data_IF_512193317580
#
_entry.id   IF_512193317580
#
_cell.length_a   1.000
_cell.length_b   1.000
_cell.length_c   1.000
_cell.angle_alpha   90.00
_cell.angle_beta   90.00
_cell.angle_gamma   90.00
#
_symmetry.space_group_name_H-M   'P 1'
#
loop_
_entity.id
_entity.type
_entity.pdbx_description
1 polymer ?
#
# COMPACT_ATOMS: atom_id res chain seq x y z
N UNK A 1 -8.14 29.44 -25.70
CA UNK A 1 -7.98 29.04 -24.59
C UNK A 1 -6.65 28.24 -24.17
N UNK A 2 -5.75 28.84 -23.66
CA UNK A 2 -4.71 28.07 -23.43
C UNK A 2 -4.60 26.78 -21.95
N UNK A 3 -4.89 25.96 -22.42
CA UNK A 3 -5.15 24.56 -21.24
C UNK A 3 -3.74 24.53 -20.12
N UNK A 4 -2.69 24.95 -20.33
CA UNK A 4 -1.29 24.64 -20.08
C UNK A 4 -1.63 24.46 -18.45
N UNK A 5 -1.91 25.27 -18.01
CA UNK A 5 -1.78 25.67 -16.27
C UNK A 5 -2.98 24.02 -15.68
N UNK A 6 -4.17 23.78 -16.31
CA UNK A 6 -4.30 22.99 -16.19
C UNK A 6 -4.29 21.21 -16.75
N UNK A 7 -3.48 21.05 -17.78
CA UNK A 7 -2.55 20.29 -17.65
C UNK A 7 -1.41 19.77 -16.77
N UNK A 8 -0.94 21.06 -16.36
CA UNK A 8 0.02 20.73 -15.02
C UNK A 8 -1.08 20.40 -13.65
N UNK A 9 -1.86 20.71 -13.82
CA UNK A 9 -2.64 20.24 -12.62
C UNK A 9 -2.74 19.25 -12.30
N UNK A 10 -3.38 18.78 -13.48
CA UNK A 10 -4.02 17.08 -13.59
C UNK A 10 -2.66 15.94 -13.92
N UNK A 11 -1.47 16.98 -14.74
CA UNK A 11 0.10 16.04 -13.80
C UNK A 11 0.49 15.71 -12.62
N UNK A 12 0.20 16.76 -12.13
CA UNK A 12 0.88 16.65 -10.68
C UNK A 12 -0.58 15.72 -9.94
N UNK A 13 -1.57 15.66 -9.94
CA UNK A 13 -2.58 15.49 -9.31
C UNK A 13 -2.28 13.68 -9.61
N UNK A 14 -1.95 12.93 -10.91
CA UNK A 14 -1.66 11.64 -11.04
C UNK A 14 -0.58 10.99 -10.68
N UNK A 15 0.87 12.37 -10.23
CA UNK A 15 1.99 11.75 -9.40
C UNK A 15 1.57 11.66 -8.13
N UNK A 16 0.97 12.28 -7.67
CA UNK A 16 -0.04 11.94 -6.49
C UNK A 16 -0.48 10.87 -5.90
N UNK A 17 -1.17 10.54 -6.89
CA UNK A 17 -1.94 9.16 -7.25
C UNK A 17 -0.95 8.28 -7.25
N UNK A 18 0.29 8.35 -8.13
CA UNK A 18 0.75 7.02 -7.77
C UNK A 18 1.78 7.25 -7.15
N UNK A 19 2.60 8.45 -6.17
CA UNK A 19 3.40 8.01 -4.73
C UNK A 19 2.51 7.17 -3.58
N UNK A 20 0.67 8.00 -3.42
CA UNK A 20 0.52 7.68 -2.72
C UNK A 20 0.08 5.61 -2.42
N UNK A 21 -0.54 5.98 -4.35
CA UNK A 21 -0.55 4.14 -4.58
C UNK A 21 0.75 3.53 -3.94
N UNK A 22 2.00 3.57 -4.14
CA UNK A 22 3.12 3.08 -4.06
C UNK A 22 3.40 3.15 -2.63
N UNK A 23 3.39 3.91 -2.12
CA UNK A 23 3.11 4.31 -0.26
C UNK A 23 2.23 2.98 0.09
N UNK A 24 1.20 3.20 0.12
CA UNK A 24 0.03 2.02 0.12
C UNK A 24 0.54 0.67 -0.08
N UNK A 25 1.43 0.39 -1.19
CA UNK A 25 2.09 -0.94 -1.59
C UNK A 25 3.21 -1.57 -0.18
N UNK A 26 3.48 -0.06 0.02
CA UNK A 26 4.63 -0.36 0.98
C UNK A 26 4.13 -0.81 2.39
N UNK A 27 3.27 -0.08 2.44
CA UNK A 27 2.39 -0.55 4.18
C UNK A 27 1.95 -1.81 4.41
N UNK A 28 0.98 -2.22 3.22
CA UNK A 28 0.83 -3.82 2.76
C UNK A 28 1.84 -4.93 2.99
N UNK A 29 2.63 -4.79 1.87
CA UNK A 29 4.24 -5.30 2.45
C UNK A 29 4.66 -5.73 3.65
N UNK A 30 5.06 -4.33 4.42
CA UNK A 30 5.38 -4.26 5.86
C UNK A 30 4.82 -4.95 6.74
N UNK A 31 3.33 -4.62 6.42
CA UNK A 31 2.10 -5.28 7.31
C UNK A 31 2.11 -6.92 7.01
N UNK A 32 2.15 -7.78 5.58
CA UNK A 32 2.71 -8.68 5.56
C UNK A 32 3.60 -9.52 6.03
N UNK A 33 5.03 -8.74 6.32
CA UNK A 33 6.17 -9.27 6.72
C UNK A 33 5.86 -9.71 8.39
N UNK A 34 5.25 -8.59 9.08
CA UNK A 34 4.87 -8.20 10.43
C UNK A 34 4.06 -9.56 10.68
N UNK A 35 3.04 -9.81 10.34
CA UNK A 35 2.14 -10.98 10.02
C UNK A 35 3.11 -12.41 9.77
N UNK A 36 3.55 -12.46 9.58
CA UNK A 36 4.60 -13.87 8.93
C UNK A 36 5.94 -13.96 9.79
N UNK A 37 6.07 -12.93 10.65
CA UNK A 37 6.85 -12.79 11.63
C UNK A 37 6.45 -13.23 13.37
N UNK A 38 5.66 -13.57 13.42
CA UNK A 38 4.02 -13.60 14.10
C UNK A 38 3.53 -12.62 14.94
N UNK A 39 3.57 -11.43 14.13
CA UNK A 39 2.60 -9.83 15.03
C UNK A 39 1.11 -10.34 14.71
N UNK A 40 0.31 -10.09 15.64
CA UNK A 40 -0.84 -10.48 15.74
C UNK A 40 -1.88 -9.63 14.97
N UNK A 41 -2.76 -10.23 13.82
CA UNK A 41 -3.12 -10.24 12.50
C UNK A 41 -4.39 -8.54 12.87
N UNK A 42 -4.86 -8.85 14.21
CA UNK A 42 -5.60 -7.62 14.74
C UNK A 42 -5.08 -6.54 14.64
N UNK A 43 -3.70 -6.36 15.46
CA UNK A 43 -2.52 -5.14 15.97
C UNK A 43 -2.57 -4.94 14.48
N UNK A 44 -2.09 -5.20 13.70
CA UNK A 44 -1.17 -4.93 12.14
C UNK A 44 -2.02 -4.04 11.34
N UNK A 45 -3.50 -5.25 11.16
CA UNK A 45 -4.63 -4.35 10.31
C UNK A 45 -5.18 -3.25 10.81
N UNK A 46 -5.21 -2.76 12.17
CA UNK A 46 -5.33 -1.63 12.63
C UNK A 46 -4.43 -0.59 12.15
N UNK A 47 -3.03 -0.78 12.27
CA UNK A 47 -1.56 0.09 12.32
C UNK A 47 -1.96 -0.06 10.74
N UNK A 48 -1.80 -1.01 9.44
CA UNK A 48 -1.97 -0.56 8.44
C UNK A 48 -2.87 -0.35 7.87
N UNK A 49 -4.50 0.29 8.57
CA UNK A 49 -5.49 0.72 8.53
C UNK A 49 -6.50 -0.11 6.99
N UNK A 50 -6.49 -1.62 7.05
CA UNK A 50 -6.69 -2.40 6.54
C UNK A 50 -7.46 -3.56 7.03
N UNK A 51 -8.75 -3.95 6.42
CA UNK A 51 -8.95 -5.29 7.03
C UNK A 51 -8.84 -6.46 7.96
N UNK A 52 -8.15 -7.06 8.91
CA UNK A 52 -8.18 -8.69 9.13
C UNK A 52 -7.76 -9.46 7.74
N UNK A 53 -9.60 -9.61 7.45
CA UNK A 53 -9.60 -10.47 5.94
C UNK A 53 -8.98 -9.90 4.88
N UNK A 54 -8.71 -8.94 4.57
CA UNK A 54 -7.70 -8.29 3.63
C UNK A 54 -6.31 -8.47 3.60
N UNK A 55 -5.76 -8.30 5.05
CA UNK A 55 -4.59 -8.34 5.27
C UNK A 55 -3.94 -10.10 5.12
N UNK A 56 -5.08 -10.75 6.21
CA UNK A 56 -4.59 -12.34 5.63
C UNK A 56 -5.03 -12.88 4.08
N UNK A 57 -5.72 -12.23 2.99
CA UNK A 57 -5.94 -12.78 1.47
C UNK A 57 -4.41 -11.94 1.07
N UNK A 58 -3.96 -10.81 1.18
CA UNK A 58 -2.47 -10.45 1.29
C UNK A 58 -1.80 -10.98 1.21
N UNK A 59 -1.10 -11.61 2.46
CA UNK A 59 -0.16 -12.59 3.10
C UNK A 59 -0.39 -14.08 2.24
N UNK A 60 -1.45 -14.07 1.60
CA UNK A 60 -1.44 -15.57 1.02
C UNK A 60 -1.28 -15.60 -0.24
N UNK A 61 -1.12 -14.37 -0.77
CA UNK A 61 -1.17 -13.84 -2.36
C UNK A 61 0.42 -13.45 -2.71
N UNK A 62 0.84 -12.92 -1.33
CA UNK A 62 2.50 -11.88 -1.56
C UNK A 62 4.07 -13.34 -1.59
N UNK A 63 3.15 -14.50 -1.72
CA UNK A 63 3.85 -15.76 -1.86
C UNK A 63 5.59 -16.07 -1.37
N UNK A 64 6.87 -15.91 -1.62
CA UNK A 64 7.61 -16.20 -0.99
C UNK A 64 8.40 -14.63 -1.29
N UNK A 65 8.61 -13.78 -0.30
CA UNK A 65 9.19 -12.78 0.03
C UNK A 65 10.50 -12.72 -0.06
N UNK A 66 11.33 -12.69 -0.69
CA UNK A 66 13.30 -12.57 -0.71
C UNK A 66 13.30 -11.39 0.99
N UNK A 67 14.21 -12.62 1.24
CA UNK A 67 14.89 -11.45 2.55
C UNK A 67 15.78 -10.10 2.22
N UNK A 68 15.32 -9.08 2.23
CA UNK A 68 16.03 -7.48 1.84
C UNK A 68 17.39 -7.26 2.41
#
# INVERSE_FOLDING_TARGET
MDLSPLQLAVQRLRDAEAAADAARADVELEAVLAVRAGAGVEAVSGVAGITPHDLLRLEKLTGDIPPG
#
